data_IF_643691417736
#
_entry.id   IF_643691417736
#
_cell.length_a   1.000
_cell.length_b   1.000
_cell.length_c   1.000
_cell.angle_alpha   90.00
_cell.angle_beta   90.00
_cell.angle_gamma   90.00
#
_symmetry.space_group_name_H-M   'P 1'
#
loop_
_entity.id
_entity.type
_entity.pdbx_description
1 polymer ?
#
# COMPACT_ATOMS: atom_id res chain seq x y z
N UNK A 1 -20.48 -43.99 31.96
CA UNK A 1 -19.11 -43.22 31.78
C UNK A 1 -19.17 -41.57 31.36
N UNK A 2 -18.81 -40.72 31.98
CA UNK A 2 -19.15 -39.57 31.79
C UNK A 2 -17.76 -39.17 31.23
N UNK A 3 -18.16 -38.25 29.98
CA UNK A 3 -17.19 -37.80 29.08
C UNK A 3 -16.93 -36.10 29.89
N UNK A 4 -15.55 -36.19 29.79
CA UNK A 4 -14.64 -34.60 30.84
C UNK A 4 -15.87 -33.55 29.73
N UNK A 5 -16.25 -32.33 30.75
CA UNK A 5 -16.54 -31.29 30.35
C UNK A 5 -15.29 -30.57 30.73
N UNK A 6 -14.37 -30.56 29.05
CA UNK A 6 -13.20 -29.50 29.00
C UNK A 6 -12.75 -29.44 27.62
N UNK A 7 -13.49 -29.07 26.75
CA UNK A 7 -13.18 -28.66 25.29
C UNK A 7 -14.03 -27.31 25.22
N UNK A 8 -12.93 -26.41 26.27
CA UNK A 8 -12.73 -24.68 26.47
C UNK A 8 -12.17 -24.72 25.20
N UNK A 9 -13.02 -24.44 24.07
CA UNK A 9 -12.38 -23.50 22.71
C UNK A 9 -11.29 -22.68 23.06
N UNK A 10 -10.50 -22.91 22.72
CA UNK A 10 -9.38 -21.97 22.91
C UNK A 10 -9.38 -21.08 22.02
N UNK A 11 -10.30 -20.00 22.43
CA UNK A 11 -10.43 -19.01 21.47
C UNK A 11 -8.95 -18.34 21.57
N UNK A 12 -8.11 -18.65 20.16
CA UNK A 12 -7.07 -17.68 19.74
C UNK A 12 -6.88 -16.50 20.48
N UNK A 13 -5.81 -16.40 21.49
CA UNK A 13 -6.10 -15.12 22.16
C UNK A 13 -4.95 -14.19 21.48
N UNK A 14 -5.91 -12.88 21.85
CA UNK A 14 -5.40 -11.52 21.71
C UNK A 14 -5.46 -11.31 20.44
N UNK A 15 -6.42 -9.97 20.30
CA UNK A 15 -5.99 -9.00 19.79
C UNK A 15 -5.63 -7.94 20.63
N UNK A 16 -4.15 -8.21 20.75
CA UNK A 16 -3.37 -7.21 21.06
C UNK A 16 -3.69 -6.02 19.60
N UNK A 17 -4.32 -4.73 20.44
CA UNK A 17 -4.19 -3.52 19.89
C UNK A 17 -2.77 -3.15 19.80
N UNK A 18 -2.19 -3.00 18.97
CA UNK A 18 -0.82 -1.52 18.55
C UNK A 18 -1.15 -0.64 19.64
N UNK A 19 0.21 -0.10 20.48
CA UNK A 19 0.31 1.36 21.04
C UNK A 19 0.33 2.11 20.12
N UNK A 20 -0.34 2.33 19.00
CA UNK A 20 0.52 3.19 18.22
C UNK A 20 -0.90 3.64 17.02
N UNK A 21 -1.92 4.19 17.17
CA UNK A 21 -2.91 4.07 16.28
C UNK A 21 -3.47 5.34 16.39
N UNK A 22 -2.72 6.48 16.09
CA UNK A 22 -3.15 7.56 15.25
C UNK A 22 -3.37 7.68 13.90
N UNK A 23 -4.07 9.06 13.52
CA UNK A 23 -4.49 9.10 12.43
C UNK A 23 -3.01 9.62 11.70
N UNK A 24 -2.70 8.39 10.13
CA UNK A 24 -1.33 8.63 9.46
C UNK A 24 -1.45 9.60 8.18
N UNK A 25 -2.90 9.70 7.22
CA UNK A 25 -3.26 9.79 6.19
C UNK A 25 -4.44 10.55 6.04
N UNK A 26 -4.69 11.79 6.25
CA UNK A 26 -6.56 12.22 5.69
C UNK A 26 -6.72 10.96 4.37
N UNK A 27 -8.20 11.45 4.44
CA UNK A 27 -8.94 10.25 3.46
C UNK A 27 -8.65 11.21 1.67
N UNK A 28 -8.34 12.47 1.92
CA UNK A 28 -7.77 13.14 0.45
C UNK A 28 -6.27 12.57 0.12
N UNK A 29 -5.39 12.42 0.91
CA UNK A 29 -3.87 11.90 0.46
C UNK A 29 -3.79 10.28 -0.39
N UNK A 30 -5.13 9.74 0.25
CA UNK A 30 -5.34 8.49 -0.27
C UNK A 30 -6.32 8.11 -1.60
N UNK A 31 -7.37 8.95 -1.84
CA UNK A 31 -7.89 9.07 -3.09
C UNK A 31 -7.81 10.26 -3.75
N UNK A 32 -8.04 10.10 -5.17
CA UNK A 32 -7.71 11.35 -5.82
C UNK A 32 -9.02 12.61 -5.26
N UNK A 33 -8.62 13.63 -4.78
CA UNK A 33 -9.47 15.13 -4.02
C UNK A 33 -9.23 15.91 -5.21
N UNK A 34 -10.10 17.61 -4.58
CA UNK A 34 -9.37 18.71 -5.43
C UNK A 34 -8.48 18.90 -5.29
N UNK A 35 -7.35 18.39 -4.01
CA UNK A 35 -5.82 19.02 -3.74
C UNK A 35 -5.01 18.15 -4.82
N UNK A 36 -5.56 17.63 -5.56
CA UNK A 36 -4.69 16.43 -6.74
C UNK A 36 -4.91 16.81 -7.91
N UNK A 37 -6.07 18.06 -8.32
CA UNK A 37 -6.41 17.69 -9.69
C UNK A 37 -5.08 18.40 -10.63
N UNK A 38 -4.74 19.56 -10.00
CA UNK A 38 -3.48 20.45 -10.61
C UNK A 38 -2.06 19.69 -10.43
N UNK A 39 -1.90 18.95 -10.18
CA UNK A 39 -0.81 17.82 -9.46
C UNK A 39 -0.29 17.31 -10.72
N UNK A 40 0.78 18.53 -11.59
CA UNK A 40 1.44 17.79 -12.72
C UNK A 40 2.35 16.57 -12.38
N UNK A 41 1.97 15.03 -12.68
CA UNK A 41 2.81 14.24 -12.22
C UNK A 41 3.91 13.99 -13.28
N UNK A 42 3.90 14.62 -14.63
CA UNK A 42 5.43 14.46 -15.38
C UNK A 42 5.90 15.42 -15.43
N UNK A 43 6.13 16.75 -15.06
CA UNK A 43 7.04 18.15 -14.25
C UNK A 43 7.43 17.18 -13.30
N UNK A 44 6.77 16.64 -12.27
CA UNK A 44 7.21 16.37 -11.04
C UNK A 44 8.01 15.16 -11.13
N UNK A 45 8.02 14.45 -11.82
CA UNK A 45 8.70 12.90 -12.15
C UNK A 45 10.18 13.25 -12.92
N UNK A 46 9.76 14.56 -13.99
CA UNK A 46 11.42 15.30 -15.02
C UNK A 46 12.09 15.63 -13.73
N UNK A 47 11.49 16.73 -13.00
CA UNK A 47 12.23 17.45 -11.55
C UNK A 47 12.92 16.26 -10.50
N UNK A 48 12.09 15.43 -10.39
CA UNK A 48 12.91 14.90 -9.17
C UNK A 48 13.99 13.75 -10.28
N UNK A 49 14.25 14.08 -11.45
CA UNK A 49 14.87 13.02 -11.99
C UNK A 49 15.60 11.75 -11.77
N UNK A 50 15.03 10.95 -11.03
CA UNK A 50 15.20 9.37 -10.22
C UNK A 50 15.34 8.78 -11.86
N UNK A 51 15.22 6.85 -11.19
CA UNK A 51 15.13 5.93 -12.56
C UNK A 51 13.51 5.94 -12.98
N UNK A 52 12.97 6.58 -12.39
CA UNK A 52 11.05 6.37 -12.85
C UNK A 52 11.24 7.68 -13.82
N UNK A 53 11.93 9.04 -14.23
CA UNK A 53 11.98 10.14 -15.15
C UNK A 53 12.15 8.88 -16.42
N UNK A 54 13.00 8.10 -16.78
CA UNK A 54 13.54 7.29 -17.57
C UNK A 54 13.19 6.22 -17.96
N UNK A 55 11.98 5.88 -17.15
CA UNK A 55 11.90 3.73 -17.25
C UNK A 55 10.43 4.06 -18.15
N UNK A 56 10.83 3.24 -18.76
CA UNK A 56 9.46 2.85 -20.20
C UNK A 56 9.65 1.46 -19.84
N UNK A 57 7.73 1.15 -19.92
CA UNK A 57 7.21 -0.12 -19.93
C UNK A 57 6.23 -0.35 -21.02
N UNK A 58 6.23 -1.31 -21.77
CA UNK A 58 4.60 -1.73 -22.60
C UNK A 58 3.89 -2.44 -21.32
N UNK A 59 2.53 -1.13 -21.72
CA UNK A 59 1.10 -1.49 -20.74
C UNK A 59 0.47 -2.23 -21.98
N UNK A 60 -0.68 -3.09 -21.76
CA UNK A 60 -1.72 -3.37 -23.25
C UNK A 60 -1.86 -3.05 -24.14
N UNK A 61 -1.97 -1.83 -24.81
CA UNK A 61 -1.79 -1.03 -25.92
C UNK A 61 -0.61 -0.22 -26.32
N UNK A 62 0.41 -0.06 -25.53
CA UNK A 62 1.34 0.81 -25.71
C UNK A 62 2.48 0.71 -24.59
N UNK A 63 3.56 1.55 -25.49
CA UNK A 63 4.50 2.09 -23.69
C UNK A 63 4.43 2.84 -23.78
N UNK A 64 4.28 2.82 -22.08
CA UNK A 64 3.84 4.40 -21.33
C UNK A 64 5.58 4.73 -20.67
N UNK A 65 5.37 5.71 -20.11
CA UNK A 65 6.44 6.55 -19.43
C UNK A 65 6.00 5.84 -18.26
N UNK A 66 7.57 6.28 -17.17
CA UNK A 66 7.01 6.31 -15.52
C UNK A 66 5.83 6.79 -15.49
N UNK A 67 5.85 8.07 -15.97
CA UNK A 67 4.93 9.25 -15.39
C UNK A 67 3.43 9.21 -15.87
N UNK A 68 3.39 8.61 -17.36
CA UNK A 68 2.15 7.99 -17.78
C UNK A 68 1.66 6.72 -17.22
N UNK A 69 2.12 5.58 -16.55
CA UNK A 69 1.71 4.72 -15.40
C UNK A 69 1.51 5.31 -14.40
N UNK A 70 1.59 6.05 -13.34
CA UNK A 70 1.52 6.52 -12.48
C UNK A 70 0.25 7.18 -12.66
N UNK A 71 -0.09 8.21 -13.76
CA UNK A 71 -1.55 8.61 -13.83
C UNK A 71 -2.58 7.98 -14.29
N UNK A 72 -1.74 6.81 -15.19
CA UNK A 72 -3.00 5.58 -15.55
C UNK A 72 -3.81 4.87 -14.49
N UNK A 73 -2.64 4.42 -13.46
CA UNK A 73 -3.16 3.69 -12.46
C UNK A 73 -3.98 4.68 -11.04
N UNK A 74 -3.96 5.83 -11.47
CA UNK A 74 -4.64 6.70 -10.35
C UNK A 74 -5.78 7.12 -11.18
N UNK A 75 -5.88 7.28 -12.51
CA UNK A 75 -7.12 7.40 -13.01
C UNK A 75 -7.88 5.76 -12.87
N UNK A 76 -7.30 5.08 -13.45
CA UNK A 76 -8.06 3.67 -13.39
C UNK A 76 -8.76 3.43 -11.77
N UNK A 77 -8.14 3.78 -10.63
CA UNK A 77 -8.05 3.44 -9.44
C UNK A 77 -8.93 4.61 -8.28
N UNK A 78 -8.66 5.54 -9.00
CA UNK A 78 -9.14 6.68 -7.98
C UNK A 78 -8.52 7.33 -6.92
N UNK A 79 -7.22 6.35 -6.98
CA UNK A 79 -6.03 7.39 -6.16
C UNK A 79 -5.45 8.16 -6.53
N UNK A 80 -4.60 8.63 -5.21
CA UNK A 80 -4.01 10.39 -5.41
C UNK A 80 -2.62 9.66 -6.09
N UNK A 81 -2.12 10.59 -7.22
CA UNK A 81 -0.71 10.16 -7.60
C UNK A 81 0.00 10.62 -6.79
N UNK A 82 0.41 11.35 -5.71
CA UNK A 82 1.04 11.74 -5.13
C UNK A 82 1.60 10.56 -4.02
N UNK A 83 0.62 9.82 -3.48
CA UNK A 83 0.68 8.71 -2.51
C UNK A 83 1.39 7.54 -3.55
N UNK A 84 1.00 7.24 -4.52
CA UNK A 84 1.38 6.28 -5.85
C UNK A 84 3.18 6.59 -5.91
N UNK A 85 3.54 7.93 -5.96
CA UNK A 85 4.02 8.40 -5.73
C UNK A 85 5.22 8.28 -5.03
N UNK A 86 4.91 8.50 -3.75
CA UNK A 86 5.56 8.39 -2.22
C UNK A 86 5.87 6.88 -1.96
N UNK A 87 4.63 5.99 -2.26
CA UNK A 87 4.91 4.40 -2.46
C UNK A 87 6.05 4.01 -2.70
N UNK A 88 6.26 4.50 -4.24
CA UNK A 88 7.27 4.04 -5.09
C UNK A 88 8.30 4.24 -4.67
N UNK A 89 8.94 5.76 -3.74
CA UNK A 89 10.22 5.83 -3.30
C UNK A 89 10.04 4.98 -2.46
N UNK A 90 8.92 5.09 -1.21
CA UNK A 90 9.34 4.17 0.02
C UNK A 90 9.87 2.87 -0.49
N UNK A 91 9.32 2.31 -1.44
CA UNK A 91 9.51 0.98 -1.66
C UNK A 91 10.79 0.56 -2.31
N UNK A 92 11.22 1.74 -3.36
CA UNK A 92 12.24 1.04 -4.16
C UNK A 92 13.04 2.57 -4.50
N UNK A 93 13.17 3.66 -3.96
CA UNK A 93 13.89 4.66 -3.97
C UNK A 93 13.79 5.35 -5.71
N UNK A 94 12.64 4.86 -6.65
CA UNK A 94 12.28 4.88 -8.06
C UNK A 94 12.56 6.74 -8.27
N UNK A 95 11.61 7.46 -7.01
CA UNK A 95 11.60 8.88 -7.63
C UNK A 95 12.40 9.93 -7.52
N UNK A 96 13.24 9.75 -6.95
CA UNK A 96 14.31 10.07 -6.60
C UNK A 96 15.84 9.58 -6.57
N UNK A 97 15.93 8.83 -6.83
CA UNK A 97 17.19 7.59 -7.31
C UNK A 97 17.14 6.52 -7.96
N UNK A 98 18.02 5.37 -7.74
CA UNK A 98 18.14 4.35 -8.33
C UNK A 98 17.71 2.99 -8.06
N UNK A 99 17.03 2.03 -8.51
CA UNK A 99 17.06 0.91 -7.81
C UNK A 99 18.08 -0.17 -7.44
N UNK A 100 18.20 -0.77 -6.18
CA UNK A 100 19.32 -1.16 -5.61
C UNK A 100 19.76 -2.29 -6.48
N UNK A 101 18.49 -3.17 -7.01
CA UNK A 101 18.93 -3.89 -7.85
C UNK A 101 17.81 -4.61 -8.41
N UNK A 102 17.97 -5.64 -9.00
CA UNK A 102 17.02 -6.41 -9.86
C UNK A 102 15.85 -6.72 -9.31
N UNK A 103 15.55 -7.05 -8.84
CA UNK A 103 14.54 -7.08 -7.72
C UNK A 103 13.45 -6.39 -7.58
N UNK A 104 14.47 -4.96 -7.04
CA UNK A 104 13.35 -3.59 -7.34
C UNK A 104 12.95 -2.97 -8.48
N UNK A 105 13.78 -3.73 -9.60
CA UNK A 105 13.04 -2.95 -11.09
C UNK A 105 12.06 -3.52 -11.22
N UNK A 106 12.29 -5.27 -11.34
CA UNK A 106 11.01 -6.43 -11.39
C UNK A 106 10.04 -6.16 -10.26
N UNK A 107 10.30 -5.60 -9.35
CA UNK A 107 8.79 -5.67 -8.45
C UNK A 107 9.14 -4.29 -7.63
N UNK A 108 8.93 -3.22 -7.62
CA UNK A 108 8.88 -1.52 -7.66
C UNK A 108 8.36 -1.71 -6.17
N UNK A 109 7.06 -2.44 -6.24
CA UNK A 109 6.17 -2.40 -5.01
C UNK A 109 6.86 -3.56 -3.55
N UNK A 110 7.10 -4.38 -4.19
CA UNK A 110 7.27 -5.92 -3.64
C UNK A 110 6.61 -6.70 -3.44
N UNK A 111 5.45 -6.52 -4.06
CA UNK A 111 4.74 -7.79 -3.89
C UNK A 111 5.08 -9.25 -4.25
N UNK A 112 6.29 -9.41 -5.13
CA UNK A 112 7.05 -10.44 -5.33
C UNK A 112 6.11 -11.63 -5.95
N UNK A 113 4.97 -11.18 -6.48
CA UNK A 113 3.98 -12.06 -6.98
C UNK A 113 4.49 -12.77 -8.53
N UNK A 114 4.63 -14.23 -8.91
CA UNK A 114 5.53 -14.51 -9.86
C UNK A 114 4.61 -14.13 -11.45
N UNK A 115 4.95 -13.81 -12.12
CA UNK A 115 4.05 -13.46 -13.58
C UNK A 115 3.80 -12.20 -13.96
N UNK A 116 3.90 -11.19 -12.26
CA UNK A 116 3.37 -9.87 -11.98
C UNK A 116 4.71 -8.74 -11.94
N UNK A 117 5.27 -8.88 -13.14
CA UNK A 117 6.38 -7.88 -12.95
C UNK A 117 5.83 -6.90 -13.64
N UNK A 118 6.46 -5.73 -13.62
CA UNK A 118 6.66 -4.26 -13.56
C UNK A 118 6.11 -3.40 -13.21
N UNK A 119 6.44 -2.36 -13.00
CA UNK A 119 6.08 -1.09 -12.84
C UNK A 119 3.87 -0.81 -12.81
N UNK A 120 3.80 -0.90 -13.43
CA UNK A 120 2.02 -1.12 -13.62
C UNK A 120 1.53 -2.16 -12.97
N UNK A 121 1.94 -3.03 -13.06
CA UNK A 121 0.83 -4.27 -12.14
C UNK A 121 1.11 -4.46 -10.93
N UNK A 122 2.62 -3.85 -9.99
CA UNK A 122 2.79 -3.43 -8.82
C UNK A 122 1.94 -2.93 -8.23
N UNK A 123 1.87 -1.54 -9.29
CA UNK A 123 1.15 -0.25 -8.96
C UNK A 123 -0.52 -0.71 -8.80
N UNK A 124 -1.19 -1.28 -9.72
CA UNK A 124 -2.52 -1.77 -9.74
C UNK A 124 -2.66 -2.77 -8.44
N UNK A 125 -1.73 -3.88 -8.17
CA UNK A 125 -1.86 -4.32 -6.94
C UNK A 125 -1.66 -3.42 -5.55
N UNK A 126 -1.18 -2.41 -5.47
CA UNK A 126 -1.18 -1.37 -4.28
C UNK A 126 -2.78 -1.15 -4.55
N UNK A 127 -2.62 0.08 -5.70
CA UNK A 127 -4.11 0.29 -5.58
C UNK A 127 -5.50 -0.89 -5.10
N UNK A 128 -4.95 -1.14 -5.57
CA UNK A 128 -6.87 -2.60 -4.98
C UNK A 128 -6.62 -3.16 -4.08
N UNK A 129 -4.98 -3.02 -3.29
CA UNK A 129 -5.31 -3.28 -1.71
C UNK A 129 -5.26 -1.94 -1.11
N UNK A 130 -4.89 -1.09 -1.55
CA UNK A 130 -5.55 0.35 -1.00
C UNK A 130 -6.84 0.83 -0.56
N UNK A 131 -7.47 0.51 -1.80
CA UNK A 131 -9.07 0.73 -1.90
C UNK A 131 -9.81 -0.25 -1.57
N UNK A 132 -9.42 -1.62 -1.60
CA UNK A 132 -10.11 -2.86 -0.29
C UNK A 132 -9.93 -2.30 0.79
N UNK A 133 -8.77 -1.55 1.85
CA UNK A 133 -8.84 -1.22 2.95
C UNK A 133 -9.87 0.13 3.12
N UNK A 134 -9.76 1.13 2.23
CA UNK A 134 -10.37 2.42 2.01
C UNK A 134 -12.28 2.02 1.91
N UNK A 135 -12.49 1.44 1.37
CA UNK A 135 -13.99 1.26 0.81
C UNK A 135 -14.38 -0.22 2.11
N UNK A 136 -13.77 -0.85 2.43
CA UNK A 136 -13.97 -2.18 3.08
C UNK A 136 -13.95 -1.25 4.46
N UNK A 137 -13.18 -0.57 4.92
CA UNK A 137 -13.52 0.30 5.93
C UNK A 137 -14.29 1.23 6.14
N UNK A 138 -14.56 1.40 5.49
CA UNK A 138 -15.83 2.78 5.22
C UNK A 138 -17.57 1.76 5.26
N UNK A 139 -17.35 0.63 4.64
CA UNK A 139 -18.35 -0.03 4.31
C UNK A 139 -18.90 -0.95 5.70
N UNK A 140 -17.59 -1.01 6.49
CA UNK A 140 -17.66 -2.16 7.74
C UNK A 140 -17.35 -3.96 7.43
N UNK A 141 -17.03 -3.86 5.93
CA UNK A 141 -16.59 -5.28 5.13
C UNK A 141 -15.23 -5.78 5.41
N UNK A 142 -14.63 -4.85 6.12
CA UNK A 142 -13.24 -4.68 6.45
C UNK A 142 -12.83 -4.27 7.80
N UNK A 143 -13.05 -5.20 8.89
CA UNK A 143 -12.90 -4.68 10.11
C UNK A 143 -11.31 -5.21 10.44
N UNK A 144 -10.24 -6.28 9.80
CA UNK A 144 -9.26 -7.11 10.34
C UNK A 144 -8.33 -6.99 8.84
N UNK A 145 -7.01 -7.07 9.74
CA UNK A 145 -5.74 -7.27 8.79
C UNK A 145 -4.90 -8.37 8.72
N UNK A 146 -4.84 -9.25 7.92
CA UNK A 146 -3.89 -10.35 7.64
C UNK A 146 -2.51 -9.75 7.13
N UNK A 147 -1.76 -10.45 7.91
CA UNK A 147 -0.17 -9.88 7.84
C UNK A 147 0.13 -11.10 6.59
N UNK A 148 1.58 -11.18 6.07
CA UNK A 148 2.52 -12.19 5.60
C UNK A 148 2.47 -13.19 6.68
N UNK A 149 2.77 -13.33 7.70
CA UNK A 149 3.22 -14.52 8.92
C UNK A 149 1.63 -14.89 8.95
N UNK A 150 0.64 -14.84 8.69
CA UNK A 150 -1.09 -15.13 8.61
C UNK A 150 -1.23 -14.65 10.21
N UNK A 151 -0.70 -13.90 10.53
CA UNK A 151 -1.40 -13.19 12.07
C UNK A 151 -2.17 -12.25 11.78
N UNK A 152 -3.12 -12.23 12.41
CA UNK A 152 -4.79 -11.14 11.75
C UNK A 152 -4.74 -10.42 13.19
N UNK A 153 -5.09 -8.70 12.88
CA UNK A 153 -4.77 -7.91 13.69
C UNK A 153 -6.22 -6.92 13.03
N UNK A 154 -7.20 -6.65 14.12
CA UNK A 154 -8.16 -5.96 13.86
C UNK A 154 -7.56 -4.25 13.92
N UNK A 155 -8.74 -3.53 12.74
CA UNK A 155 -8.29 -1.99 12.72
C UNK A 155 -9.34 -1.63 13.42
N UNK A 156 -8.28 -0.38 14.42
CA UNK A 156 -9.34 0.42 15.41
C UNK A 156 -10.36 0.80 15.05
N UNK A 157 -11.34 1.02 15.63
CA UNK A 157 -12.90 1.76 15.25
C UNK A 157 -12.78 3.24 15.25
N UNK A 158 -12.10 3.78 15.53
CA UNK A 158 -11.77 5.27 15.34
C UNK A 158 -11.10 5.92 14.41
N UNK A 159 -10.39 4.75 13.59
CA UNK A 159 -9.42 5.19 12.54
C UNK A 159 -10.22 5.79 11.20
N UNK A 160 -9.69 6.65 10.70
CA UNK A 160 -10.03 7.20 9.31
C UNK A 160 -10.06 6.30 7.86
N UNK A 161 -10.69 6.41 7.10
CA UNK A 161 -10.95 5.77 6.21
C UNK A 161 -9.06 5.62 5.33
N UNK A 162 -8.91 6.58 4.67
CA UNK A 162 -7.04 6.81 4.74
C UNK A 162 -6.23 6.04 5.47
N UNK A 163 -5.88 6.53 6.54
CA UNK A 163 -5.42 5.51 7.68
C UNK A 163 -5.18 4.16 7.75
N UNK A 164 -6.92 3.51 7.11
CA UNK A 164 -6.92 2.38 7.89
C UNK A 164 -6.62 1.55 6.19
N UNK A 165 -6.82 1.87 4.96
CA UNK A 165 -6.31 2.00 3.61
C UNK A 165 -5.03 1.66 3.63
N UNK A 166 -3.77 2.36 4.05
CA UNK A 166 -2.65 2.61 4.57
C UNK A 166 -2.57 1.45 5.34
N UNK A 167 -2.38 1.09 6.47
CA UNK A 167 -2.35 -0.03 7.06
C UNK A 167 -2.67 -1.05 7.18
N UNK A 168 -4.30 -0.97 6.37
CA UNK A 168 -4.10 -2.58 5.53
C UNK A 168 -3.44 -3.07 4.00
N UNK A 169 -2.90 -2.22 3.41
CA UNK A 169 -1.95 -2.40 2.08
C UNK A 169 -0.38 -2.74 2.90
N UNK A 170 0.04 -2.34 4.21
CA UNK A 170 0.99 -2.72 4.91
C UNK A 170 1.52 -4.08 5.22
N UNK A 171 -0.17 -4.29 5.23
CA UNK A 171 0.01 -5.54 5.83
C UNK A 171 0.28 -6.52 5.01
N UNK A 172 0.00 -6.25 3.56
CA UNK A 172 0.70 -7.19 3.27
C UNK A 172 1.98 -7.37 2.53
N UNK A 173 2.93 -5.90 2.47
CA UNK A 173 4.28 -6.44 2.80
C UNK A 173 4.42 -6.63 3.66
N UNK A 174 4.55 -6.50 4.99
CA UNK A 174 5.03 -6.88 6.22
C UNK A 174 4.22 -8.01 7.24
N UNK A 175 5.26 -8.38 7.92
CA UNK A 175 4.92 -9.61 8.94
C UNK A 175 4.39 -8.76 10.42
N UNK A 176 3.62 -8.92 11.35
CA UNK A 176 2.84 -8.41 11.96
C UNK A 176 4.15 -6.83 12.84
N UNK A 177 5.41 -7.97 13.32
CA UNK A 177 6.54 -7.48 14.28
C UNK A 177 7.36 -6.35 13.28
N UNK A 178 7.25 -6.03 11.76
CA UNK A 178 7.85 -5.44 11.41
C UNK A 178 6.64 -4.30 10.70
N UNK A 179 5.18 -4.58 10.84
CA UNK A 179 4.41 -3.46 10.31
C UNK A 179 4.84 -2.53 11.02
N UNK A 180 4.21 -2.28 12.07
CA UNK A 180 4.54 -1.42 12.94
C UNK A 180 5.70 -0.14 12.99
N UNK A 181 6.81 -0.15 13.10
CA UNK A 181 7.65 0.54 12.73
C UNK A 181 7.87 1.26 11.09
N UNK A 182 7.35 0.24 10.06
CA UNK A 182 7.12 0.66 8.53
C UNK A 182 6.02 1.93 8.66
N UNK A 183 5.48 2.14 10.23
CA UNK A 183 3.99 2.94 9.54
C UNK A 183 4.54 3.85 10.63
N UNK A 184 5.15 3.61 11.79
CA UNK A 184 4.86 4.72 12.69
C UNK A 184 6.67 5.02 13.23
N UNK A 185 7.48 4.54 12.85
CA UNK A 185 8.74 5.01 13.22
C UNK A 185 9.12 6.23 12.50
N UNK A 186 10.09 7.17 13.46
CA UNK A 186 10.69 7.91 13.09
C UNK A 186 11.33 7.95 11.88
N UNK A 187 11.08 8.54 10.49
CA UNK A 187 11.50 8.41 9.06
C UNK A 187 10.97 7.13 8.42
N UNK A 188 9.63 6.92 8.68
CA UNK A 188 9.22 5.97 8.29
C UNK A 188 8.44 6.31 7.03
N UNK A 189 7.29 5.86 6.22
CA UNK A 189 6.43 6.39 5.54
C UNK A 189 5.86 7.33 6.02
#
# INVERSE_FOLDING_TARGET
AFLPHNMLLQIPRQFETPVHWGVLLPDSEVINSPTSVDFDVDAFVQQAGGYLSRHREDVLNGRLTGAQIIQRVSAESSVNPRFLLALLEFRSGWVYGEPVNQSKIDYPIGFQVPGQTGLYRELVMAATHLNAGYYGWRDGSILEMKFRDATIARIPPKLNAGSAALQYLFSKFYRREAWEPALYAPGSF
#
